data_IF_835979001594
#
_entry.id   IF_835979001594
#
_cell.length_a   1.000
_cell.length_b   1.000
_cell.length_c   1.000
_cell.angle_alpha   90.00
_cell.angle_beta   90.00
_cell.angle_gamma   90.00
#
_symmetry.space_group_name_H-M   'P 1'
#
loop_
_entity.id
_entity.type
_entity.pdbx_description
1 polymer ?
2 non-polymer ?
3 non-polymer ?
4 non-polymer ?
5 water ?
#
# COMPACT_ATOMS: atom_id res chain seq x y z
N UNK A 3 -16.81 -19.24 -5.79
CA UNK A 3 -16.81 -20.32 -4.81
C UNK A 3 -15.89 -21.46 -5.27
N UNK A 4 -15.70 -21.55 -6.60
CA UNK A 4 -14.71 -22.47 -7.14
C UNK A 4 -13.31 -21.99 -6.82
N UNK A 5 -13.11 -20.67 -6.75
CA UNK A 5 -11.83 -20.08 -6.38
C UNK A 5 -11.64 -20.07 -4.87
N UNK A 6 -12.70 -19.75 -4.13
CA UNK A 6 -12.57 -19.66 -2.67
C UNK A 6 -12.32 -21.03 -2.04
N UNK A 7 -12.90 -22.09 -2.61
CA UNK A 7 -12.66 -23.43 -2.09
C UNK A 7 -11.19 -23.82 -2.21
N UNK A 8 -10.55 -23.46 -3.34
CA UNK A 8 -9.14 -23.78 -3.53
C UNK A 8 -8.24 -22.92 -2.65
N UNK A 9 -8.61 -21.67 -2.43
CA UNK A 9 -7.78 -20.80 -1.60
C UNK A 9 -7.90 -21.16 -0.12
N UNK A 10 -9.10 -21.48 0.34
CA UNK A 10 -9.30 -21.81 1.75
C UNK A 10 -8.58 -23.09 2.13
N UNK A 11 -8.52 -24.06 1.22
CA UNK A 11 -7.91 -25.35 1.51
C UNK A 11 -6.40 -25.35 1.35
N UNK A 12 -5.83 -24.29 0.78
CA UNK A 12 -4.40 -24.24 0.54
C UNK A 12 -3.63 -24.09 1.85
N UNK A 13 -2.33 -24.33 1.79
CA UNK A 13 -1.42 -24.01 2.89
C UNK A 13 -0.79 -22.67 2.58
N UNK A 14 -0.67 -21.83 3.60
CA UNK A 14 -0.16 -20.46 3.45
C UNK A 14 1.34 -20.50 3.71
N UNK A 15 2.18 -20.38 2.69
CA UNK A 15 3.63 -20.46 2.92
C UNK A 15 4.12 -19.34 3.81
N UNK A 16 5.29 -19.57 4.41
CA UNK A 16 5.85 -18.62 5.36
C UNK A 16 6.19 -17.30 4.67
N UNK A 17 6.46 -16.28 5.49
CA UNK A 17 6.80 -14.97 4.96
C UNK A 17 8.14 -14.99 4.23
N UNK A 18 9.08 -15.82 4.68
CA UNK A 18 10.37 -15.90 4.03
C UNK A 18 10.27 -16.56 2.67
N UNK A 19 9.48 -17.62 2.56
CA UNK A 19 9.26 -18.27 1.28
C UNK A 19 8.62 -17.32 0.28
N UNK A 20 7.61 -16.58 0.73
CA UNK A 20 6.87 -15.68 -0.15
C UNK A 20 7.63 -14.42 -0.50
N UNK A 21 8.76 -14.15 0.16
CA UNK A 21 9.63 -13.02 -0.15
C UNK A 21 8.91 -11.68 0.05
N UNK A 22 7.87 -11.65 0.88
CA UNK A 22 7.10 -10.42 1.09
C UNK A 22 7.72 -9.49 2.12
N UNK A 23 8.91 -9.80 2.64
CA UNK A 23 9.59 -8.93 3.57
C UNK A 23 10.59 -8.02 2.88
N UNK A 24 11.02 -8.39 1.67
CA UNK A 24 11.98 -7.59 0.91
C UNK A 24 11.29 -6.38 0.29
N UNK A 25 11.87 -5.20 0.48
CA UNK A 25 11.41 -4.01 -0.24
C UNK A 25 11.48 -4.20 -1.75
N UNK A 26 12.32 -5.10 -2.23
CA UNK A 26 12.50 -5.38 -3.64
C UNK A 26 11.52 -6.42 -4.18
N UNK A 27 10.49 -6.77 -3.40
CA UNK A 27 9.55 -7.82 -3.82
C UNK A 27 8.87 -7.44 -5.12
N UNK A 28 8.65 -8.43 -5.98
CA UNK A 28 7.90 -8.25 -7.23
C UNK A 28 6.90 -9.39 -7.37
N UNK A 29 5.87 -9.15 -8.18
CA UNK A 29 4.75 -10.06 -8.32
C UNK A 29 4.52 -10.54 -9.75
N UNK A 30 5.44 -10.26 -10.66
CA UNK A 30 5.22 -10.57 -12.08
C UNK A 30 5.10 -12.07 -12.35
N UNK A 31 5.65 -12.91 -11.47
CA UNK A 31 5.66 -14.35 -11.67
C UNK A 31 4.58 -15.06 -10.88
N UNK A 32 3.63 -14.31 -10.31
CA UNK A 32 2.69 -14.87 -9.34
C UNK A 32 1.30 -14.97 -9.96
N UNK A 33 0.62 -16.07 -9.65
CA UNK A 33 -0.78 -16.19 -9.99
C UNK A 33 -1.63 -15.31 -9.07
N UNK A 34 -2.88 -15.11 -9.46
CA UNK A 34 -3.82 -14.42 -8.57
C UNK A 34 -4.00 -15.18 -7.27
N UNK A 35 -3.88 -16.50 -7.30
CA UNK A 35 -3.96 -17.30 -6.08
C UNK A 35 -2.75 -17.06 -5.18
N UNK A 36 -1.56 -16.93 -5.77
CA UNK A 36 -0.36 -16.71 -4.98
C UNK A 36 -0.41 -15.37 -4.26
N UNK A 37 -0.90 -14.33 -4.92
CA UNK A 37 -1.06 -13.03 -4.26
C UNK A 37 -2.04 -13.13 -3.10
N UNK A 38 -3.05 -13.99 -3.21
CA UNK A 38 -3.98 -14.16 -2.09
C UNK A 38 -3.28 -14.81 -0.91
N UNK A 39 -2.45 -15.82 -1.17
CA UNK A 39 -1.71 -16.46 -0.09
C UNK A 39 -0.73 -15.49 0.57
N UNK A 40 -0.04 -14.67 -0.23
CA UNK A 40 0.84 -13.65 0.32
C UNK A 40 0.06 -12.68 1.21
N UNK A 41 -1.20 -12.40 0.87
CA UNK A 41 -2.00 -11.47 1.66
C UNK A 41 -2.41 -12.09 3.00
N UNK A 42 -2.80 -13.37 2.99
CA UNK A 42 -3.12 -14.05 4.24
C UNK A 42 -1.90 -14.08 5.16
N UNK A 43 -0.72 -14.35 4.58
CA UNK A 43 0.52 -14.34 5.35
C UNK A 43 0.78 -12.97 5.96
N UNK A 44 0.39 -11.90 5.27
CA UNK A 44 0.56 -10.55 5.82
C UNK A 44 -0.31 -10.36 7.06
N UNK A 45 -1.59 -10.70 6.97
CA UNK A 45 -2.47 -10.63 8.13
C UNK A 45 -1.96 -11.54 9.25
N UNK A 46 -1.50 -12.74 8.90
CA UNK A 46 -1.09 -13.72 9.91
C UNK A 46 0.16 -13.25 10.65
N UNK A 47 1.20 -12.88 9.90
CA UNK A 47 2.48 -12.55 10.51
C UNK A 47 2.50 -11.15 11.14
N UNK A 48 1.47 -10.34 10.93
CA UNK A 48 1.26 -9.13 11.71
C UNK A 48 0.37 -9.39 12.91
N UNK A 49 0.06 -10.66 13.20
CA UNK A 49 -0.77 -11.08 14.32
C UNK A 49 -2.19 -10.51 14.24
N UNK A 50 -2.66 -10.19 13.03
CA UNK A 50 -3.99 -9.61 12.88
C UNK A 50 -5.07 -10.69 12.94
N UNK A 51 -4.80 -11.88 12.38
CA UNK A 51 -5.77 -12.97 12.45
C UNK A 51 -5.96 -13.41 13.90
N UNK A 52 -4.90 -13.36 14.69
CA UNK A 52 -4.94 -13.85 16.07
C UNK A 52 -5.54 -12.81 17.01
N UNK A 53 -4.96 -11.60 17.03
CA UNK A 53 -5.40 -10.58 17.98
C UNK A 53 -6.84 -10.17 17.78
N UNK A 54 -7.42 -10.38 16.59
CA UNK A 54 -8.77 -9.96 16.31
C UNK A 54 -9.69 -11.10 15.89
N UNK A 55 -9.24 -12.35 16.08
CA UNK A 55 -10.09 -13.54 15.95
C UNK A 55 -10.80 -13.59 14.60
N UNK A 56 -9.99 -13.62 13.54
CA UNK A 56 -10.52 -13.70 12.19
C UNK A 56 -10.68 -15.16 11.78
N UNK A 57 -11.91 -15.54 11.42
CA UNK A 57 -12.14 -16.86 10.86
C UNK A 57 -11.48 -16.98 9.49
N UNK A 58 -10.85 -18.13 9.25
CA UNK A 58 -10.07 -18.30 8.03
C UNK A 58 -10.92 -18.11 6.78
N UNK A 59 -12.08 -18.75 6.74
CA UNK A 59 -12.94 -18.67 5.56
C UNK A 59 -13.40 -17.25 5.27
N UNK A 60 -13.54 -16.43 6.32
CA UNK A 60 -13.98 -15.05 6.13
C UNK A 60 -12.88 -14.21 5.50
N UNK A 61 -11.65 -14.35 5.99
CA UNK A 61 -10.53 -13.62 5.42
C UNK A 61 -10.29 -14.03 3.97
N UNK A 62 -10.45 -15.32 3.66
CA UNK A 62 -10.32 -15.78 2.29
C UNK A 62 -11.36 -15.15 1.39
N UNK A 63 -12.61 -15.08 1.87
CA UNK A 63 -13.67 -14.46 1.07
C UNK A 63 -13.47 -12.96 0.95
N UNK A 64 -12.94 -12.32 2.00
CA UNK A 64 -12.72 -10.88 1.95
C UNK A 64 -11.62 -10.52 0.95
N UNK A 65 -10.51 -11.27 0.97
CA UNK A 65 -9.43 -11.00 0.03
C UNK A 65 -9.91 -11.18 -1.40
N UNK A 66 -10.71 -12.22 -1.64
CA UNK A 66 -11.24 -12.44 -2.99
C UNK A 66 -12.27 -11.39 -3.36
N UNK A 67 -13.04 -10.89 -2.38
CA UNK A 67 -13.97 -9.81 -2.67
C UNK A 67 -13.23 -8.54 -3.06
N UNK A 68 -12.15 -8.22 -2.34
CA UNK A 68 -11.36 -7.04 -2.66
C UNK A 68 -10.72 -7.17 -4.05
N UNK A 69 -10.08 -8.32 -4.30
CA UNK A 69 -9.41 -8.53 -5.58
C UNK A 69 -10.40 -8.47 -6.73
N UNK A 70 -11.60 -9.00 -6.54
CA UNK A 70 -12.59 -9.01 -7.62
C UNK A 70 -13.09 -7.61 -7.93
N UNK A 71 -13.08 -6.70 -6.95
CA UNK A 71 -13.59 -5.36 -7.13
C UNK A 71 -12.55 -4.40 -7.71
N UNK A 72 -11.37 -4.88 -8.06
CA UNK A 72 -10.43 -4.15 -8.90
C UNK A 72 -10.63 -4.55 -10.35
N UNK A 73 -10.37 -3.62 -11.27
CA UNK A 73 -10.64 -3.83 -12.69
C UNK A 73 -9.37 -4.31 -13.39
N UNK A 74 -9.43 -5.54 -13.91
CA UNK A 74 -8.28 -6.12 -14.60
C UNK A 74 -7.94 -5.36 -15.87
N UNK A 75 -8.94 -4.80 -16.56
CA UNK A 75 -8.68 -4.07 -17.80
C UNK A 75 -8.00 -2.74 -17.57
N UNK A 76 -7.81 -2.33 -16.32
CA UNK A 76 -7.06 -1.12 -16.01
C UNK A 76 -5.59 -1.51 -15.85
N UNK A 77 -4.72 -0.83 -16.59
CA UNK A 77 -3.33 -1.30 -16.75
C UNK A 77 -2.56 -1.25 -15.42
N UNK A 78 -2.65 -0.13 -14.70
CA UNK A 78 -1.89 0.05 -13.47
C UNK A 78 -2.77 -0.07 -12.23
N UNK A 79 -3.74 0.82 -12.07
CA UNK A 79 -4.57 0.82 -10.87
C UNK A 79 -5.51 -0.39 -10.85
N UNK A 80 -4.94 -1.57 -10.57
CA UNK A 80 -5.69 -2.81 -10.48
C UNK A 80 -5.35 -3.54 -9.19
N UNK A 81 -5.75 -4.80 -9.08
CA UNK A 81 -5.49 -5.55 -7.85
C UNK A 81 -3.99 -5.69 -7.59
N UNK A 82 -3.20 -5.83 -8.65
CA UNK A 82 -1.76 -6.00 -8.48
C UNK A 82 -1.12 -4.78 -7.83
N UNK A 83 -1.62 -3.59 -8.15
CA UNK A 83 -1.09 -2.39 -7.52
C UNK A 83 -1.49 -2.32 -6.05
N UNK A 84 -2.73 -2.72 -5.73
CA UNK A 84 -3.16 -2.74 -4.33
C UNK A 84 -2.41 -3.79 -3.54
N UNK A 85 -2.17 -4.95 -4.15
CA UNK A 85 -1.38 -5.99 -3.49
C UNK A 85 0.02 -5.51 -3.19
N UNK A 86 0.63 -4.77 -4.11
CA UNK A 86 1.99 -4.27 -3.91
C UNK A 86 2.03 -3.19 -2.82
N UNK A 87 1.03 -2.28 -2.82
CA UNK A 87 0.96 -1.27 -1.77
C UNK A 87 0.84 -1.91 -0.39
N UNK A 88 0.11 -3.02 -0.30
CA UNK A 88 0.03 -3.76 0.96
C UNK A 88 1.35 -4.46 1.27
N UNK A 89 2.03 -4.96 0.25
CA UNK A 89 3.30 -5.64 0.47
C UNK A 89 4.34 -4.67 1.03
N UNK A 90 4.44 -3.48 0.42
CA UNK A 90 5.37 -2.47 0.93
C UNK A 90 5.01 -2.06 2.34
N UNK A 91 3.71 -1.99 2.65
CA UNK A 91 3.27 -1.74 4.02
C UNK A 91 3.78 -2.84 4.94
N UNK A 92 3.68 -4.10 4.50
CA UNK A 92 4.22 -5.20 5.29
C UNK A 92 5.73 -5.10 5.42
N UNK A 93 6.43 -4.78 4.32
CA UNK A 93 7.87 -4.65 4.36
C UNK A 93 8.30 -3.48 5.24
N UNK A 94 7.50 -2.42 5.29
CA UNK A 94 7.82 -1.27 6.13
C UNK A 94 7.63 -1.60 7.60
N UNK A 95 6.55 -2.30 7.94
CA UNK A 95 6.33 -2.66 9.34
C UNK A 95 7.35 -3.69 9.81
N UNK A 96 7.78 -4.59 8.93
CA UNK A 96 8.71 -5.63 9.32
C UNK A 96 10.16 -5.21 9.11
N UNK A 97 10.62 -5.24 7.85
CA UNK A 97 12.01 -4.89 7.56
C UNK A 97 12.33 -3.46 7.98
N UNK A 98 11.40 -2.54 7.78
CA UNK A 98 11.58 -1.17 8.20
C UNK A 98 11.35 -0.92 9.68
N UNK A 99 10.95 -1.94 10.43
CA UNK A 99 10.80 -1.89 11.89
C UNK A 99 9.78 -0.86 12.35
N UNK A 100 8.83 -0.49 11.48
CA UNK A 100 7.76 0.44 11.85
C UNK A 100 6.73 -0.22 12.77
N UNK A 101 6.76 -1.55 12.89
CA UNK A 101 5.79 -2.27 13.72
C UNK A 101 5.73 -1.72 15.13
N UNK A 102 6.88 -1.57 15.78
CA UNK A 102 6.92 -1.18 17.18
C UNK A 102 6.39 0.24 17.40
N UNK A 103 6.34 1.07 16.37
CA UNK A 103 5.91 2.46 16.49
C UNK A 103 4.42 2.63 16.26
N UNK A 104 3.65 1.54 16.18
CA UNK A 104 2.23 1.61 15.90
C UNK A 104 1.47 0.62 16.76
N UNK A 105 0.16 0.83 16.87
CA UNK A 105 -0.71 -0.07 17.60
C UNK A 105 -1.33 -1.09 16.66
N UNK A 106 -1.93 -2.13 17.26
CA UNK A 106 -2.54 -3.19 16.46
C UNK A 106 -3.68 -2.66 15.59
N UNK A 107 -4.53 -1.80 16.16
CA UNK A 107 -5.61 -1.21 15.38
C UNK A 107 -5.09 -0.38 14.22
N UNK A 108 -4.01 0.36 14.45
CA UNK A 108 -3.42 1.15 13.37
C UNK A 108 -2.84 0.25 12.29
N UNK A 109 -2.13 -0.80 12.69
CA UNK A 109 -1.58 -1.74 11.71
C UNK A 109 -2.70 -2.48 10.99
N UNK A 110 -3.72 -2.91 11.74
CA UNK A 110 -4.87 -3.59 11.13
C UNK A 110 -5.56 -2.69 10.11
N UNK A 111 -5.67 -1.41 10.42
CA UNK A 111 -6.31 -0.48 9.49
C UNK A 111 -5.41 -0.14 8.30
N UNK A 112 -4.10 -0.05 8.54
CA UNK A 112 -3.17 0.25 7.45
C UNK A 112 -3.17 -0.85 6.41
N UNK A 113 -3.16 -2.11 6.85
CA UNK A 113 -3.16 -3.23 5.91
C UNK A 113 -4.46 -3.28 5.11
N UNK A 114 -5.59 -3.03 5.76
CA UNK A 114 -6.87 -3.04 5.06
C UNK A 114 -6.95 -1.86 4.09
N UNK A 115 -6.48 -0.69 4.52
CA UNK A 115 -6.52 0.50 3.65
C UNK A 115 -5.60 0.34 2.45
N UNK A 116 -4.40 -0.20 2.67
CA UNK A 116 -3.47 -0.41 1.56
C UNK A 116 -4.05 -1.35 0.51
N UNK A 117 -4.78 -2.38 0.96
CA UNK A 117 -5.39 -3.32 0.03
C UNK A 117 -6.61 -2.72 -0.66
N UNK A 118 -7.21 -1.69 -0.09
CA UNK A 118 -8.49 -1.16 -0.56
C UNK A 118 -8.40 0.21 -1.21
N UNK A 119 -7.28 0.93 -1.05
CA UNK A 119 -7.23 2.35 -1.33
C UNK A 119 -7.52 2.72 -2.79
N UNK A 120 -7.68 1.75 -3.69
CA UNK A 120 -7.96 2.05 -5.08
C UNK A 120 -9.12 1.23 -5.63
N UNK A 121 -10.03 0.78 -4.77
CA UNK A 121 -11.09 -0.13 -5.20
C UNK A 121 -11.95 0.50 -6.28
N UNK A 122 -12.24 -0.28 -7.31
CA UNK A 122 -13.09 0.10 -8.44
C UNK A 122 -12.47 1.23 -9.27
N UNK A 123 -11.14 1.36 -9.25
CA UNK A 123 -10.46 2.33 -10.09
C UNK A 123 -10.66 2.00 -11.57
N UNK A 124 -10.83 3.02 -12.39
CA UNK A 124 -11.08 2.86 -13.82
C UNK A 124 -9.96 3.42 -14.69
N UNK A 125 -8.83 3.80 -14.09
CA UNK A 125 -7.77 4.43 -14.86
C UNK A 125 -7.86 5.94 -14.81
N UNK A 126 -6.70 6.61 -14.83
CA UNK A 126 -6.57 8.05 -14.63
C UNK A 126 -7.54 8.85 -15.48
N UNK A 127 -7.95 8.28 -16.62
CA UNK A 127 -8.80 8.99 -17.57
C UNK A 127 -10.25 8.56 -17.42
N UNK A 128 -10.83 8.94 -16.28
CA UNK A 128 -12.24 8.71 -16.03
C UNK A 128 -12.82 9.77 -15.12
N UNK A 145 -11.56 15.65 -3.81
CA UNK A 145 -11.05 14.40 -3.26
C UNK A 145 -12.10 13.30 -3.36
N UNK A 146 -12.85 13.32 -4.47
CA UNK A 146 -14.00 12.43 -4.61
C UNK A 146 -13.56 10.99 -4.84
N UNK A 147 -12.47 10.79 -5.57
CA UNK A 147 -12.06 9.43 -5.94
C UNK A 147 -11.76 8.59 -4.72
N UNK A 148 -11.01 9.14 -3.77
CA UNK A 148 -10.64 8.39 -2.57
C UNK A 148 -11.85 8.10 -1.70
N UNK A 149 -12.84 9.00 -1.67
CA UNK A 149 -14.08 8.73 -0.95
C UNK A 149 -14.83 7.57 -1.57
N UNK A 150 -14.75 7.42 -2.90
CA UNK A 150 -15.36 6.27 -3.55
C UNK A 150 -14.63 4.98 -3.19
N UNK A 151 -13.31 5.04 -3.05
CA UNK A 151 -12.54 3.85 -2.71
C UNK A 151 -12.85 3.36 -1.30
N UNK A 152 -12.97 4.30 -0.34
CA UNK A 152 -13.37 3.90 1.00
C UNK A 152 -14.80 3.39 1.02
N UNK A 153 -15.68 4.00 0.23
CA UNK A 153 -17.05 3.51 0.12
C UNK A 153 -17.08 2.05 -0.29
N UNK A 154 -16.30 1.69 -1.31
CA UNK A 154 -16.24 0.30 -1.75
C UNK A 154 -15.55 -0.57 -0.69
N UNK A 155 -14.55 -0.02 0.00
CA UNK A 155 -13.93 -0.75 1.11
C UNK A 155 -14.95 -1.04 2.20
N UNK A 156 -15.79 -0.06 2.51
CA UNK A 156 -16.80 -0.25 3.55
C UNK A 156 -17.86 -1.26 3.13
N UNK A 157 -18.28 -1.20 1.85
CA UNK A 157 -19.30 -2.13 1.38
C UNK A 157 -18.82 -3.57 1.47
N UNK A 158 -17.55 -3.81 1.13
CA UNK A 158 -17.00 -5.15 1.21
C UNK A 158 -16.85 -5.58 2.67
N UNK A 159 -16.40 -4.66 3.54
CA UNK A 159 -16.27 -4.96 4.95
C UNK A 159 -17.59 -5.33 5.60
N UNK A 160 -18.72 -4.91 5.01
CA UNK A 160 -20.04 -5.23 5.54
C UNK A 160 -20.74 -6.33 4.75
N UNK A 161 -20.07 -6.92 3.77
CA UNK A 161 -20.69 -7.98 2.98
C UNK A 161 -20.78 -9.26 3.81
N UNK A 162 -21.89 -9.99 3.72
CA UNK A 162 -22.00 -11.26 4.44
C UNK A 162 -20.84 -12.19 4.11
N UNK A 163 -20.31 -12.84 5.16
CA UNK A 163 -19.18 -13.74 5.01
C UNK A 163 -17.84 -13.08 4.78
N UNK A 164 -17.79 -11.75 4.74
CA UNK A 164 -16.55 -11.03 4.49
C UNK A 164 -16.11 -10.17 5.66
N UNK A 165 -16.89 -10.14 6.75
CA UNK A 165 -16.67 -9.22 7.86
C UNK A 165 -15.47 -9.71 8.69
N UNK A 166 -14.28 -9.33 8.25
CA UNK A 166 -13.05 -9.70 8.95
C UNK A 166 -12.85 -8.92 10.24
N UNK A 167 -13.59 -7.82 10.42
CA UNK A 167 -13.49 -7.00 11.62
C UNK A 167 -14.58 -7.30 12.65
N UNK A 168 -15.30 -8.42 12.49
CA UNK A 168 -16.34 -8.80 13.43
C UNK A 168 -15.80 -9.11 14.81
N UNK A 169 -14.55 -9.53 14.92
CA UNK A 169 -13.95 -9.81 16.22
C UNK A 169 -13.66 -8.59 17.05
N UNK A 170 -13.84 -7.39 16.48
CA UNK A 170 -13.59 -6.15 17.19
C UNK A 170 -14.86 -5.69 17.91
N UNK A 171 -14.66 -5.00 19.03
CA UNK A 171 -15.78 -4.35 19.71
C UNK A 171 -16.25 -3.15 18.89
N UNK A 172 -17.33 -2.52 19.34
CA UNK A 172 -17.86 -1.38 18.58
C UNK A 172 -16.93 -0.17 18.71
N UNK A 173 -16.30 -0.01 19.87
CA UNK A 173 -15.32 1.06 20.01
C UNK A 173 -14.08 0.79 19.16
N UNK A 174 -13.60 -0.46 19.19
CA UNK A 174 -12.49 -0.83 18.32
C UNK A 174 -12.86 -0.68 16.85
N UNK A 175 -14.08 -1.12 16.50
CA UNK A 175 -14.51 -1.05 15.10
C UNK A 175 -14.62 0.39 14.62
N UNK A 176 -15.12 1.28 15.46
CA UNK A 176 -15.30 2.67 15.04
C UNK A 176 -13.95 3.39 14.92
N UNK A 177 -13.01 3.07 15.82
CA UNK A 177 -11.67 3.64 15.71
C UNK A 177 -10.98 3.14 14.44
N UNK A 178 -11.08 1.84 14.18
CA UNK A 178 -10.42 1.26 13.01
C UNK A 178 -10.99 1.82 11.72
N UNK A 179 -12.32 2.01 11.67
CA UNK A 179 -12.93 2.60 10.49
C UNK A 179 -12.43 4.02 10.25
N UNK A 180 -12.27 4.80 11.32
CA UNK A 180 -11.75 6.16 11.17
C UNK A 180 -10.33 6.14 10.62
N UNK A 181 -9.50 5.19 11.07
CA UNK A 181 -8.14 5.10 10.58
C UNK A 181 -8.11 4.60 9.14
N UNK A 182 -8.96 3.61 8.83
CA UNK A 182 -9.05 3.12 7.45
C UNK A 182 -9.47 4.25 6.52
N UNK A 183 -10.46 5.03 6.93
CA UNK A 183 -10.96 6.11 6.09
C UNK A 183 -9.88 7.15 5.83
N UNK A 184 -9.17 7.56 6.90
CA UNK A 184 -8.12 8.55 6.73
C UNK A 184 -6.99 8.03 5.87
N UNK A 185 -6.63 6.76 6.01
CA UNK A 185 -5.50 6.22 5.26
C UNK A 185 -5.81 6.14 3.76
N UNK A 186 -7.04 5.76 3.41
CA UNK A 186 -7.43 5.78 2.00
C UNK A 186 -7.54 7.22 1.50
N UNK A 187 -8.07 8.12 2.33
CA UNK A 187 -8.13 9.52 1.96
C UNK A 187 -6.75 10.11 1.77
N UNK A 188 -5.76 9.59 2.51
CA UNK A 188 -4.40 10.10 2.43
C UNK A 188 -3.73 9.81 1.09
N UNK A 189 -4.17 8.75 0.39
CA UNK A 189 -3.58 8.43 -0.90
C UNK A 189 -3.96 9.40 -2.01
N UNK A 190 -4.73 10.44 -1.69
CA UNK A 190 -4.90 11.57 -2.60
C UNK A 190 -3.63 12.41 -2.56
N UNK A 191 -2.91 12.47 -3.68
CA UNK A 191 -1.67 13.21 -3.74
C UNK A 191 -1.86 14.69 -3.43
N UNK A 192 -3.09 15.21 -3.62
CA UNK A 192 -3.37 16.58 -3.20
C UNK A 192 -3.29 16.71 -1.67
N UNK A 193 -3.85 15.74 -0.95
CA UNK A 193 -3.74 15.76 0.50
C UNK A 193 -2.29 15.60 0.95
N UNK A 194 -1.52 14.80 0.22
CA UNK A 194 -0.10 14.65 0.55
C UNK A 194 0.65 15.96 0.40
N UNK A 195 0.38 16.70 -0.69
CA UNK A 195 1.03 17.98 -0.91
C UNK A 195 0.58 19.00 0.15
N UNK A 196 -0.70 18.94 0.53
CA UNK A 196 -1.21 19.84 1.56
C UNK A 196 -0.53 19.61 2.90
N UNK A 197 -0.17 18.37 3.20
CA UNK A 197 0.25 17.98 4.54
C UNK A 197 1.73 17.69 4.68
N UNK A 198 2.45 17.47 3.58
CA UNK A 198 3.84 17.02 3.69
C UNK A 198 4.74 18.11 4.29
N UNK A 199 4.45 19.38 3.99
CA UNK A 199 5.27 20.45 4.53
C UNK A 199 5.30 20.47 6.04
N UNK A 200 4.15 20.21 6.67
CA UNK A 200 4.11 20.05 8.12
C UNK A 200 5.02 18.90 8.56
N UNK A 201 4.91 17.75 7.89
CA UNK A 201 5.69 16.59 8.26
C UNK A 201 7.18 16.84 8.08
N UNK A 202 7.56 17.61 7.07
CA UNK A 202 8.97 17.93 6.86
C UNK A 202 9.47 18.96 7.86
N UNK A 203 8.62 19.94 8.21
CA UNK A 203 9.01 20.94 9.20
C UNK A 203 9.27 20.31 10.56
N UNK A 204 8.45 19.33 10.94
CA UNK A 204 8.63 18.66 12.23
C UNK A 204 9.76 17.64 12.19
N UNK A 205 10.11 17.13 11.01
CA UNK A 205 11.30 16.30 10.87
C UNK A 205 12.56 17.15 10.94
N UNK A 206 12.49 18.36 10.38
CA UNK A 206 13.62 19.30 10.45
C UNK A 206 14.01 19.58 11.90
N UNK A 207 13.09 20.16 12.67
CA UNK A 207 13.30 20.68 14.01
C UNK A 207 13.61 19.62 15.05
N UNK A 208 13.83 18.35 14.69
CA UNK A 208 14.06 17.26 15.64
C UNK A 208 12.91 17.13 16.65
N UNK A 209 11.74 17.68 16.32
CA UNK A 209 10.60 17.73 17.22
C UNK A 209 9.64 16.57 17.03
N UNK A 210 9.79 15.81 15.95
CA UNK A 210 8.80 14.80 15.57
C UNK A 210 8.58 13.81 16.71
N UNK A 211 7.34 13.75 17.19
CA UNK A 211 6.95 12.88 18.29
C UNK A 211 5.68 12.15 17.91
N UNK A 212 5.76 10.82 17.77
CA UNK A 212 4.59 10.03 17.42
C UNK A 212 3.58 9.96 18.56
N UNK A 213 3.97 10.31 19.78
CA UNK A 213 3.03 10.32 20.90
C UNK A 213 1.91 11.33 20.68
N UNK A 214 2.21 12.42 20.00
CA UNK A 214 1.19 13.40 19.64
C UNK A 214 0.20 12.74 18.69
N UNK A 215 -1.07 12.61 19.05
CA UNK A 215 -2.03 11.95 18.14
C UNK A 215 -2.15 12.63 16.79
N UNK A 216 -2.08 13.97 16.76
CA UNK A 216 -2.10 14.68 15.49
C UNK A 216 -0.85 14.38 14.67
N UNK A 217 0.28 14.14 15.34
CA UNK A 217 1.50 13.78 14.63
C UNK A 217 1.48 12.32 14.19
N UNK A 218 0.89 11.44 14.99
CA UNK A 218 0.75 10.04 14.60
C UNK A 218 -0.20 9.90 13.42
N UNK A 219 -1.32 10.62 13.45
CA UNK A 219 -2.27 10.58 12.35
C UNK A 219 -1.66 11.12 11.06
N UNK A 220 -0.84 12.17 11.18
CA UNK A 220 -0.15 12.70 10.01
C UNK A 220 0.85 11.70 9.45
N UNK A 221 1.58 11.00 10.34
CA UNK A 221 2.58 10.02 9.89
C UNK A 221 1.92 8.86 9.16
N UNK A 222 0.76 8.39 9.64
CA UNK A 222 0.06 7.32 8.96
C UNK A 222 -0.34 7.73 7.55
N UNK A 223 -0.66 9.01 7.37
CA UNK A 223 -0.97 9.52 6.04
C UNK A 223 0.26 9.49 5.15
N UNK A 224 1.43 9.84 5.69
CA UNK A 224 2.65 9.82 4.89
C UNK A 224 3.09 8.39 4.60
N UNK A 225 2.89 7.48 5.55
CA UNK A 225 3.23 6.07 5.32
C UNK A 225 2.39 5.48 4.19
N UNK A 226 1.14 5.93 4.07
CA UNK A 226 0.27 5.44 3.00
C UNK A 226 0.81 5.84 1.63
N UNK A 227 1.13 7.13 1.45
CA UNK A 227 1.65 7.61 0.17
C UNK A 227 2.97 6.94 -0.16
N UNK A 228 3.79 6.67 0.86
CA UNK A 228 5.07 6.00 0.62
C UNK A 228 4.86 4.61 0.02
N UNK A 229 3.95 3.84 0.59
CA UNK A 229 3.63 2.52 0.03
C UNK A 229 2.87 2.67 -1.28
N UNK A 230 2.05 3.72 -1.41
CA UNK A 230 1.26 3.93 -2.61
C UNK A 230 2.15 4.14 -3.84
N UNK A 231 3.30 4.77 -3.66
CA UNK A 231 4.24 5.03 -4.75
C UNK A 231 5.47 4.13 -4.66
N UNK A 232 5.36 3.00 -3.96
CA UNK A 232 6.52 2.13 -3.72
C UNK A 232 7.13 1.61 -5.03
N UNK A 233 6.39 1.66 -6.13
CA UNK A 233 6.92 1.17 -7.40
C UNK A 233 8.12 1.97 -7.86
N UNK A 234 8.14 3.28 -7.56
CA UNK A 234 9.26 4.14 -7.96
C UNK A 234 10.55 3.79 -7.23
N UNK A 235 10.50 2.89 -6.26
CA UNK A 235 11.67 2.46 -5.51
C UNK A 235 12.14 1.06 -5.89
N UNK A 236 11.43 0.39 -6.80
CA UNK A 236 11.74 -1.00 -7.14
C UNK A 236 13.03 -1.07 -7.95
N UNK A 237 13.64 -2.26 -8.03
CA UNK A 237 14.83 -2.41 -8.88
C UNK A 237 14.54 -2.06 -10.33
N UNK A 238 15.57 -1.58 -11.02
CA UNK A 238 15.44 -1.02 -12.37
C UNK A 238 14.66 -1.90 -13.34
N UNK A 239 14.94 -3.20 -13.48
CA UNK A 239 14.12 -4.02 -14.40
C UNK A 239 12.67 -4.09 -14.00
N UNK A 240 12.37 -4.05 -12.70
CA UNK A 240 10.98 -4.02 -12.26
C UNK A 240 10.37 -2.64 -12.49
N UNK A 241 11.10 -1.59 -12.10
CA UNK A 241 10.62 -0.23 -12.28
C UNK A 241 10.34 0.08 -13.74
N UNK A 242 11.20 -0.42 -14.64
CA UNK A 242 10.95 -0.26 -16.07
C UNK A 242 9.62 -0.87 -16.47
N UNK A 243 9.31 -2.06 -15.92
CA UNK A 243 8.07 -2.73 -16.29
C UNK A 243 6.85 -2.02 -15.70
N UNK A 244 6.98 -1.50 -14.47
CA UNK A 244 5.85 -0.80 -13.85
C UNK A 244 5.61 0.52 -14.57
N UNK A 245 6.69 1.25 -14.89
CA UNK A 245 6.54 2.50 -15.63
C UNK A 245 5.87 2.28 -16.98
N UNK A 246 6.04 1.10 -17.57
CA UNK A 246 5.27 0.73 -18.75
C UNK A 246 3.78 0.76 -18.45
N UNK A 247 3.36 0.01 -17.43
CA UNK A 247 1.95 -0.06 -17.05
C UNK A 247 1.37 1.33 -16.79
N UNK A 248 2.13 2.18 -16.12
CA UNK A 248 1.69 3.55 -15.86
C UNK A 248 1.45 4.28 -17.18
N UNK A 249 2.41 4.16 -18.11
CA UNK A 249 2.24 4.79 -19.42
C UNK A 249 1.01 4.27 -20.14
N UNK A 250 0.82 2.94 -20.12
CA UNK A 250 -0.33 2.36 -20.81
C UNK A 250 -1.65 2.89 -20.26
N UNK A 251 -1.70 3.22 -18.96
CA UNK A 251 -2.90 3.82 -18.40
C UNK A 251 -3.03 5.27 -18.83
N UNK A 252 -2.04 6.10 -18.51
CA UNK A 252 -2.06 7.51 -18.88
C UNK A 252 -2.20 7.68 -20.38
N UNK A 253 -1.31 7.05 -21.16
CA UNK A 253 -1.38 7.11 -22.60
C UNK A 253 -2.48 6.22 -23.16
N UNK A 254 -2.10 5.00 -23.57
CA UNK A 254 -2.96 4.16 -24.40
C UNK A 254 -4.25 3.69 -23.72
N UNK A 255 -4.74 4.45 -22.75
CA UNK A 255 -6.14 4.38 -22.31
C UNK A 255 -6.55 2.95 -21.93
N UNK A 256 -5.65 2.24 -21.27
CA UNK A 256 -5.91 0.86 -20.90
C UNK A 256 -5.54 0.54 -19.46
N UNK A 277 9.99 8.19 -24.70
CA UNK A 277 10.51 9.51 -25.04
C UNK A 277 10.19 10.50 -23.92
N UNK A 278 8.91 10.84 -23.78
CA UNK A 278 8.48 11.77 -22.75
C UNK A 278 8.48 11.14 -21.37
N UNK A 279 8.60 9.81 -21.29
CA UNK A 279 8.48 9.05 -20.05
C UNK A 279 9.67 9.31 -19.12
N UNK A 280 10.92 9.21 -19.58
CA UNK A 280 12.05 9.41 -18.63
C UNK A 280 12.04 10.77 -17.96
N UNK A 281 11.68 11.83 -18.67
CA UNK A 281 11.67 13.16 -18.07
C UNK A 281 10.55 13.29 -17.05
N UNK A 282 9.36 12.82 -17.40
CA UNK A 282 8.24 12.87 -16.45
C UNK A 282 8.51 12.05 -15.21
N UNK A 283 9.30 10.97 -15.34
CA UNK A 283 9.63 10.15 -14.18
C UNK A 283 10.55 10.90 -13.23
N UNK A 284 11.60 11.54 -13.76
CA UNK A 284 12.52 12.29 -12.91
C UNK A 284 11.80 13.45 -12.24
N UNK A 285 10.90 14.12 -12.97
CA UNK A 285 10.11 15.18 -12.37
C UNK A 285 9.22 14.67 -11.24
N UNK A 286 8.65 13.47 -11.41
CA UNK A 286 7.84 12.88 -10.36
C UNK A 286 8.69 12.52 -9.14
N UNK A 287 9.87 11.95 -9.38
CA UNK A 287 10.78 11.61 -8.28
C UNK A 287 11.21 12.88 -7.54
N UNK A 288 11.49 13.94 -8.28
CA UNK A 288 11.97 15.18 -7.66
C UNK A 288 10.85 15.86 -6.88
N UNK A 289 9.67 15.99 -7.48
CA UNK A 289 8.60 16.76 -6.85
C UNK A 289 7.96 16.02 -5.69
N UNK A 290 7.77 14.71 -5.83
CA UNK A 290 6.89 13.94 -4.96
C UNK A 290 7.66 12.98 -4.06
N UNK A 291 8.54 12.17 -4.64
CA UNK A 291 8.99 10.95 -3.97
C UNK A 291 10.19 11.17 -3.05
N UNK A 292 11.22 11.88 -3.51
CA UNK A 292 12.52 11.84 -2.83
C UNK A 292 12.45 12.37 -1.41
N UNK A 293 11.75 13.49 -1.21
CA UNK A 293 11.62 14.04 0.14
C UNK A 293 10.86 13.08 1.04
N UNK A 294 9.75 12.52 0.54
CA UNK A 294 8.95 11.57 1.31
C UNK A 294 9.78 10.40 1.81
N UNK A 295 10.54 9.77 0.90
CA UNK A 295 11.35 8.63 1.29
C UNK A 295 12.55 9.05 2.14
N UNK A 296 13.04 10.27 1.94
CA UNK A 296 14.08 10.80 2.82
C UNK A 296 13.55 10.95 4.25
N UNK A 297 12.35 11.53 4.39
CA UNK A 297 11.79 11.76 5.71
C UNK A 297 11.44 10.44 6.39
N UNK A 298 11.02 9.44 5.62
CA UNK A 298 10.69 8.14 6.20
C UNK A 298 11.92 7.48 6.80
N UNK A 299 13.07 7.64 6.15
CA UNK A 299 14.31 7.06 6.68
C UNK A 299 14.74 7.72 7.98
N UNK A 300 14.43 9.01 8.15
CA UNK A 300 14.73 9.68 9.41
C UNK A 300 13.89 9.12 10.54
N UNK A 301 12.65 8.73 10.26
CA UNK A 301 11.80 8.14 11.29
C UNK A 301 12.28 6.72 11.63
N UNK A 302 12.72 5.98 10.63
CA UNK A 302 13.29 4.64 10.83
C UNK A 302 14.35 4.41 9.77
N UNK A 303 15.60 4.26 10.20
CA UNK A 303 16.71 4.15 9.26
C UNK A 303 16.62 2.89 8.40
N UNK A 304 15.87 1.89 8.84
CA UNK A 304 15.75 0.64 8.09
C UNK A 304 14.80 0.74 6.90
N UNK A 305 14.10 1.86 6.75
CA UNK A 305 13.35 2.14 5.52
C UNK A 305 14.23 2.76 4.43
N UNK A 306 15.54 2.74 4.63
CA UNK A 306 16.47 3.30 3.65
C UNK A 306 16.38 2.63 2.27
N UNK A 307 16.18 1.32 2.13
CA UNK A 307 16.11 0.75 0.77
C UNK A 307 15.08 1.40 -0.13
N UNK A 308 14.02 1.97 0.44
CA UNK A 308 13.06 2.72 -0.39
C UNK A 308 13.70 3.99 -0.93
N UNK A 309 14.37 4.76 -0.06
CA UNK A 309 15.06 5.96 -0.50
C UNK A 309 16.19 5.61 -1.48
N UNK A 310 16.88 4.49 -1.24
CA UNK A 310 17.98 4.08 -2.10
C UNK A 310 17.47 3.73 -3.50
N UNK A 311 16.54 2.78 -3.58
CA UNK A 311 16.01 2.38 -4.87
C UNK A 311 15.34 3.51 -5.63
N UNK A 312 14.81 4.49 -4.90
CA UNK A 312 14.23 5.67 -5.56
C UNK A 312 15.31 6.55 -6.16
N UNK A 313 16.51 6.56 -5.57
CA UNK A 313 17.61 7.35 -6.13
C UNK A 313 18.24 6.66 -7.33
N UNK A 314 18.44 5.34 -7.24
CA UNK A 314 19.00 4.59 -8.35
C UNK A 314 18.10 4.67 -9.58
N UNK A 315 16.79 4.79 -9.37
CA UNK A 315 15.87 4.94 -10.50
C UNK A 315 15.88 6.35 -11.05
N UNK A 316 16.17 7.35 -10.21
CA UNK A 316 16.35 8.71 -10.72
C UNK A 316 17.58 8.77 -11.62
N UNK A 317 18.66 8.10 -11.23
CA UNK A 317 19.86 8.03 -12.06
C UNK A 317 19.55 7.37 -13.40
N UNK A 318 18.80 6.27 -13.37
CA UNK A 318 18.52 5.54 -14.60
C UNK A 318 17.62 6.34 -15.54
N UNK A 319 16.57 6.97 -14.99
CA UNK A 319 15.67 7.76 -15.83
C UNK A 319 16.35 9.04 -16.31
N UNK A 320 17.24 9.62 -15.50
CA UNK A 320 17.95 10.83 -15.91
C UNK A 320 18.90 10.54 -17.08
N UNK A 321 19.58 9.40 -17.04
CA UNK A 321 20.44 9.03 -18.15
C UNK A 321 19.63 8.78 -19.41
N UNK A 322 18.47 8.13 -19.28
CA UNK A 322 17.60 7.92 -20.42
C UNK A 322 17.07 9.25 -20.96
N UNK A 323 16.78 10.20 -20.06
CA UNK A 323 16.28 11.49 -20.49
C UNK A 323 17.28 12.21 -21.39
N UNK A 324 18.57 12.11 -21.06
CA UNK A 324 19.65 12.70 -21.86
C UNK A 324 19.95 11.91 -23.12
N UNK A 325 19.10 10.96 -23.49
CA UNK A 325 19.35 10.04 -24.60
C UNK A 325 20.63 9.23 -24.37
X LIG B 1 2.62 9.56 -12.09
X LIG B 1 3.79 11.23 -13.49
X LIG B 1 4.35 9.67 -15.43
X LIG B 1 3.61 8.75 -17.97
X LIG B 1 4.39 7.97 -17.12
X LIG B 1 3.86 7.63 -11.30
X LIG B 1 3.73 8.73 -12.20
X LIG B 1 3.59 10.46 -16.28
X LIG B 1 3.22 10.01 -17.54
X LIG B 1 4.74 8.42 -15.86
X LIG B 1 0.92 12.53 -13.57
X LIG B 1 4.92 6.68 -11.36
X LIG B 1 2.42 10.67 -13.09
X LIG B 1 4.72 10.15 -14.04
X LIG B 1 1.03 11.68 -11.25
X LIG B 1 2.30 8.89 -19.95
X LIG B 1 0.59 10.29 -10.83
X LIG B 1 1.70 9.32 -11.06
X LIG B 1 2.86 7.46 -10.32
X LIG B 1 2.94 6.36 -9.44
X LIG B 1 3.97 5.46 -9.52
X LIG B 1 4.96 5.62 -10.49
X LIG B 1 6.04 4.66 -10.60
X LIG B 1 1.79 8.31 -10.22
X LIG B 1 6.90 3.92 -10.72
X LIG B 1 4.73 9.03 -13.11
X LIG B 1 1.08 12.34 -14.76
X LIG B 1 1.43 11.67 -12.67
X LIG B 1 0.14 13.71 -13.05
X LIG B 1 3.27 8.19 -19.17
X LIG B 1 4.95 6.41 -17.66
X LIG C 1 -2.79 3.79 -5.49
X LIG D 1 -5.35 6.41 -5.76
#
# INVERSE_FOLDING_TARGET
>A
EETRELQSLAAAVVPSAQTLKITDFSFSDFELSDLETALCTIRMFTDLNLVQNFQMKHEVLCRWILSVKKNYRKNVAYHNWRHAFNTAQCMFAALKAGKIQNKLTDLEILALLIAALSHDLDHRGVNNSYIQRSEHPLAQLYCHSIMEHHHFDQCLMILNSPGNQILSGLSIEEYKTTLKIIKQAILATDLALYIKRRGEFFELIRKNQFNLEDPHQKELFLAMLMTACDLSAITKPWPIQQRIAELVATEFFDQGDRERKELNIEPTDLMNREKKNKIPSMQVGFIDAICLQLYEALTHVSEDCFPLLDGCRKNRQKWQALAEQQ
>B hetero
1 A1ELJ C13 C15 C17 C20 C22 C11 C12 C18 C19 C23 C1 C10 C14 C16 C2 C21 C3 C4 C5 C6 C7 C8 C9 N1 N2 N3 O1 N C O CL
>C hetero
1 ZN ZN
>D hetero
1 MG MG
#
